data_IF_659256899583
#
_entry.id   IF_659256899583
#
_cell.length_a   1.000
_cell.length_b   1.000
_cell.length_c   1.000
_cell.angle_alpha   90.00
_cell.angle_beta   90.00
_cell.angle_gamma   90.00
#
_symmetry.space_group_name_H-M   'P 1'
#
loop_
_entity.id
_entity.type
_entity.pdbx_description
1 polymer ?
#
# COMPACT_ATOMS: atom_id res chain seq x y z
N UNK A 1 53.01 69.38 49.96
CA UNK A 1 52.25 68.28 50.19
C UNK A 1 51.42 67.21 49.03
N UNK A 2 51.88 66.31 48.64
CA UNK A 2 51.18 65.99 47.92
C UNK A 2 50.22 64.91 47.85
N UNK A 3 48.46 64.75 47.74
CA UNK A 3 47.91 63.85 48.59
C UNK A 3 48.35 62.44 47.31
N UNK A 4 47.94 61.12 48.51
CA UNK A 4 48.61 59.82 47.61
C UNK A 4 47.46 59.50 46.82
N UNK A 5 47.30 58.96 45.59
CA UNK A 5 46.41 58.53 44.62
C UNK A 5 45.71 56.97 45.31
N UNK A 6 44.47 56.82 45.71
CA UNK A 6 44.33 55.27 46.32
C UNK A 6 44.32 54.40 44.68
N UNK A 7 44.82 53.25 45.17
CA UNK A 7 44.27 52.03 43.92
C UNK A 7 42.76 51.96 44.02
N UNK A 8 42.10 51.93 42.40
CA UNK A 8 41.56 50.97 42.48
C UNK A 8 41.55 49.87 42.18
N UNK A 9 40.45 49.13 42.76
CA UNK A 9 40.40 47.64 43.02
C UNK A 9 39.91 47.52 41.18
N UNK A 10 40.47 46.21 41.06
CA UNK A 10 39.99 45.91 39.27
C UNK A 10 38.28 45.16 39.72
N UNK A 11 37.62 45.76 38.92
CA UNK A 11 36.39 45.45 38.66
C UNK A 11 36.29 43.86 38.23
N UNK A 12 35.83 43.03 38.96
CA UNK A 12 35.86 41.18 38.51
C UNK A 12 34.46 41.47 37.40
N UNK A 13 34.63 41.24 36.34
CA UNK A 13 33.27 40.81 35.33
C UNK A 13 32.65 39.62 35.59
N UNK A 14 31.70 39.27 35.77
CA UNK A 14 30.51 38.57 36.36
C UNK A 14 30.99 37.32 34.98
N UNK A 15 31.34 35.76 35.37
CA UNK A 15 31.26 34.76 34.08
C UNK A 15 30.14 35.24 33.15
N UNK A 16 30.11 34.48 31.88
CA UNK A 16 28.97 34.96 30.50
C UNK A 16 27.94 33.35 30.92
N UNK A 17 26.86 33.43 31.87
CA UNK A 17 26.10 32.38 31.74
C UNK A 17 25.11 32.54 30.97
N UNK A 18 25.36 33.40 30.43
CA UNK A 18 24.07 33.34 28.60
C UNK A 18 24.88 32.19 27.74
N UNK A 19 25.68 31.74 27.43
CA UNK A 19 26.28 31.25 26.38
C UNK A 19 25.69 29.47 26.51
N UNK A 20 25.54 28.79 27.81
CA UNK A 20 25.28 27.38 27.82
C UNK A 20 23.53 27.16 27.59
N UNK A 21 22.88 28.59 28.40
CA UNK A 21 20.86 28.36 27.34
C UNK A 21 20.89 28.75 25.99
N UNK A 22 22.00 29.21 25.43
CA UNK A 22 21.57 29.72 23.81
C UNK A 22 22.08 28.10 23.80
N UNK A 23 22.69 27.60 23.47
CA UNK A 23 23.49 25.84 23.10
C UNK A 23 22.49 24.78 23.46
N UNK A 24 21.72 24.71 24.34
CA UNK A 24 20.66 24.27 24.95
C UNK A 24 19.07 24.46 23.64
N UNK A 25 18.97 25.73 23.87
CA UNK A 25 17.81 26.52 22.94
C UNK A 25 18.10 25.73 21.58
N UNK A 26 19.49 26.20 21.12
CA UNK A 26 19.80 25.45 20.02
C UNK A 26 19.49 24.26 19.62
N UNK A 27 19.81 23.70 19.89
CA UNK A 27 19.65 22.08 20.15
C UNK A 27 18.44 21.49 20.37
N UNK A 28 17.41 21.78 21.09
CA UNK A 28 16.26 21.97 20.53
C UNK A 28 15.20 22.17 19.98
N UNK A 29 16.03 23.16 19.46
CA UNK A 29 14.85 23.68 18.33
C UNK A 29 15.49 22.51 16.80
N UNK A 30 16.79 22.42 16.40
CA UNK A 30 17.32 21.59 15.91
C UNK A 30 16.65 20.00 16.01
N UNK A 31 16.47 19.42 16.88
CA UNK A 31 15.79 18.10 17.43
C UNK A 31 14.40 18.15 16.60
N UNK A 32 13.48 19.42 16.98
CA UNK A 32 12.32 19.17 17.04
C UNK A 32 12.03 19.83 15.35
N UNK A 33 12.78 20.48 14.59
CA UNK A 33 12.31 20.36 13.11
C UNK A 33 12.91 18.98 12.65
N UNK A 34 14.16 18.26 12.88
CA UNK A 34 14.33 16.77 12.69
C UNK A 34 12.78 15.79 12.74
N UNK A 35 12.81 16.00 13.90
CA UNK A 35 11.51 15.38 14.00
C UNK A 35 10.10 15.74 13.15
N UNK A 36 10.21 16.64 12.96
CA UNK A 36 9.02 17.52 12.07
C UNK A 36 8.81 17.09 10.89
N UNK A 37 9.82 17.07 10.23
CA UNK A 37 10.65 15.72 8.69
C UNK A 37 10.64 14.92 9.06
N UNK A 38 11.05 14.00 9.53
CA UNK A 38 11.04 12.68 10.40
C UNK A 38 9.96 12.03 9.68
N UNK A 39 8.83 12.23 10.51
CA UNK A 39 7.41 11.86 10.50
C UNK A 39 6.76 12.06 9.05
N UNK A 40 6.73 13.12 8.43
CA UNK A 40 6.55 13.06 7.01
C UNK A 40 7.32 12.24 5.72
N UNK A 41 8.24 12.01 6.09
CA UNK A 41 9.71 11.55 5.39
C UNK A 41 9.35 10.06 5.31
N UNK A 42 9.17 9.69 6.81
CA UNK A 42 8.94 8.03 7.41
C UNK A 42 7.72 7.67 6.78
N UNK A 43 6.60 8.29 7.39
CA UNK A 43 5.08 8.36 6.09
C UNK A 43 4.95 8.21 4.83
N UNK A 44 5.83 8.91 3.98
CA UNK A 44 5.68 8.89 2.73
C UNK A 44 6.45 7.60 2.10
N UNK A 45 7.67 7.29 2.85
CA UNK A 45 8.67 5.88 2.77
C UNK A 45 7.58 4.67 3.01
N UNK A 46 6.89 4.73 4.37
CA UNK A 46 6.32 3.64 4.24
C UNK A 46 4.85 3.68 3.17
N UNK A 47 4.28 4.54 3.17
CA UNK A 47 3.29 4.74 2.14
C UNK A 47 3.70 3.70 0.31
N UNK A 48 5.12 4.85 0.04
CA UNK A 48 5.90 4.08 -1.11
C UNK A 48 5.90 2.49 -0.82
N UNK A 49 6.34 2.22 0.36
CA UNK A 49 7.11 0.50 -0.03
C UNK A 49 5.70 -0.26 0.68
N UNK A 50 4.76 0.39 1.69
CA UNK A 50 3.71 -0.47 2.08
C UNK A 50 2.16 0.03 1.22
N UNK A 51 2.06 0.77 0.99
CA UNK A 51 0.68 1.02 0.00
C UNK A 51 0.33 0.12 -0.89
N UNK A 52 -1.09 0.48 -1.79
CA UNK A 52 -1.77 -0.44 -2.48
C UNK A 52 -0.56 -0.32 -3.82
N UNK A 53 -0.95 -1.73 -4.29
CA UNK A 53 0.18 -1.76 -5.16
C UNK A 53 -0.59 -2.91 -6.55
N UNK A 54 -0.28 -2.38 -7.59
CA UNK A 54 -1.12 -2.79 -8.77
C UNK A 54 -0.79 -3.97 -9.41
N UNK A 55 0.52 -4.02 -9.23
CA UNK A 55 0.72 -5.45 -9.52
C UNK A 55 0.94 -6.28 -8.98
N UNK A 56 0.21 -6.24 -7.46
CA UNK A 56 0.23 -7.26 -6.80
C UNK A 56 -1.25 -7.87 -6.93
N UNK A 57 -2.15 -6.70 -7.81
CA UNK A 57 -3.51 -6.86 -7.97
C UNK A 57 -4.05 -8.07 -9.27
N UNK A 58 -2.51 -7.55 -9.94
CA UNK A 58 -2.24 -7.96 -11.58
C UNK A 58 -1.97 -9.90 -11.30
N UNK A 59 -1.00 -9.54 -10.10
CA UNK A 59 -0.39 -11.29 -9.64
C UNK A 59 -1.88 -12.30 -9.10
N UNK A 60 -2.65 -11.66 -8.12
CA UNK A 60 -3.60 -11.96 -7.36
C UNK A 60 -4.90 -12.49 -8.63
N UNK A 61 -4.98 -11.76 -9.72
CA UNK A 61 -5.72 -11.50 -11.10
C UNK A 61 -5.11 -13.15 -12.10
N UNK A 62 -4.17 -13.40 -11.68
CA UNK A 62 -2.93 -13.99 -12.55
C UNK A 62 -3.64 -15.62 -11.85
N UNK A 63 -3.05 -15.64 -10.63
CA UNK A 63 -3.22 -16.61 -9.99
C UNK A 63 -4.62 -17.29 -10.13
N UNK A 64 -5.48 -16.62 -9.83
CA UNK A 64 -7.16 -16.88 -9.91
C UNK A 64 -7.24 -17.83 -11.42
N UNK A 65 -6.95 -16.37 -12.18
CA UNK A 65 -7.52 -17.59 -13.28
C UNK A 65 -6.53 -18.37 -13.59
N UNK A 66 -5.33 -19.11 -13.46
CA UNK A 66 -4.62 -20.32 -13.25
C UNK A 66 -5.08 -21.45 -12.59
N UNK A 67 -5.81 -20.69 -11.32
CA UNK A 67 -6.56 -21.90 -10.71
C UNK A 67 -7.57 -22.56 -11.41
N UNK A 68 -8.12 -21.83 -12.23
CA UNK A 68 -9.62 -22.05 -13.35
C UNK A 68 -9.47 -22.79 -14.55
N UNK A 69 -7.77 -22.86 -14.91
CA UNK A 69 -6.88 -23.26 -15.97
C UNK A 69 -6.62 -24.80 -15.45
N UNK A 70 -6.54 -24.61 -14.46
CA UNK A 70 -6.03 -26.36 -13.68
C UNK A 70 -6.99 -26.84 -12.86
N UNK A 71 -8.01 -26.18 -12.77
CA UNK A 71 -9.91 -27.13 -12.73
C UNK A 71 -9.41 -27.20 -11.54
N UNK A 72 -8.95 -25.96 -10.43
CA UNK A 72 -8.59 -26.09 -9.31
C UNK A 72 -9.62 -24.75 -8.43
N UNK A 73 -11.20 -25.59 -8.52
CA UNK A 73 -12.30 -24.52 -8.40
C UNK A 73 -12.36 -24.43 -6.65
N UNK A 74 -11.86 -25.62 -6.09
CA UNK A 74 -11.99 -24.87 -4.42
C UNK A 74 -11.17 -23.89 -4.38
N UNK A 75 -9.83 -24.02 -4.75
CA UNK A 75 -8.83 -23.06 -4.35
C UNK A 75 -9.13 -21.45 -4.93
N UNK A 76 -10.08 -21.63 -6.17
CA UNK A 76 -10.16 -20.33 -7.08
C UNK A 76 -11.50 -19.31 -6.35
N UNK A 77 -12.27 -20.43 -5.69
CA UNK A 77 -13.82 -20.09 -5.28
C UNK A 77 -13.06 -19.59 -3.69
N UNK A 78 -11.97 -19.80 -3.04
CA UNK A 78 -11.54 -19.33 -1.67
C UNK A 78 -10.72 -18.00 -2.01
N UNK A 79 -10.45 -17.86 -3.20
CA UNK A 79 -9.60 -16.22 -3.42
C UNK A 79 -10.71 -15.01 -4.26
N UNK A 80 -12.32 -15.16 -3.90
CA UNK A 80 -13.29 -14.69 -3.98
C UNK A 80 -13.11 -13.84 -3.08
N UNK A 81 -13.44 -12.80 -2.79
CA UNK A 81 -13.81 -11.80 -1.72
C UNK A 81 -14.96 -12.17 -0.62
N UNK A 82 -15.00 -12.11 0.47
CA UNK A 82 -15.90 -12.80 1.79
C UNK A 82 -17.46 -12.22 1.04
N UNK A 83 -17.65 -11.01 0.45
CA UNK A 83 -19.05 -10.98 0.36
C UNK A 83 -19.49 -11.76 -0.99
N UNK A 84 -18.75 -12.47 -1.63
CA UNK A 84 -18.92 -13.33 -3.55
C UNK A 84 -18.91 -14.82 -2.15
N UNK A 85 -18.31 -14.88 -1.69
CA UNK A 85 -18.56 -16.09 -1.01
C UNK A 85 -19.59 -16.34 -0.41
N UNK A 86 -20.09 -15.84 0.32
CA UNK A 86 -21.52 -15.99 1.07
C UNK A 86 -22.81 -15.95 -0.03
N UNK A 87 -22.75 -15.04 -1.21
CA UNK A 87 -23.31 -14.72 -2.10
C UNK A 87 -23.26 -16.67 -3.00
N UNK A 88 -22.37 -17.05 -3.36
CA UNK A 88 -22.29 -17.97 -4.33
C UNK A 88 -21.36 -19.40 -3.55
N UNK A 89 -22.07 -20.39 -3.56
CA UNK A 89 -21.37 -21.59 -2.90
C UNK A 89 -20.03 -21.96 -4.57
N UNK A 90 -19.34 -23.15 -3.76
CA UNK A 90 -18.57 -23.69 -4.59
C UNK A 90 -19.60 -24.41 -5.89
N UNK A 91 -20.61 -25.05 -6.07
CA UNK A 91 -21.54 -25.64 -7.25
C UNK A 91 -21.78 -24.46 -7.98
N UNK A 92 -22.25 -23.45 -7.59
CA UNK A 92 -22.93 -22.36 -8.27
C UNK A 92 -21.64 -21.64 -9.22
N UNK A 93 -20.56 -21.42 -8.38
CA UNK A 93 -19.12 -20.80 -8.95
C UNK A 93 -18.64 -21.80 -9.67
N UNK A 94 -18.96 -22.59 -9.37
CA UNK A 94 -18.31 -24.09 -10.61
C UNK A 94 -18.69 -24.04 -12.13
N UNK A 95 -20.03 -23.91 -11.64
CA UNK A 95 -21.39 -23.96 -12.92
C UNK A 95 -21.08 -22.35 -13.94
N UNK A 96 -20.75 -21.48 -12.88
CA UNK A 96 -20.62 -20.21 -13.83
C UNK A 96 -19.45 -19.92 -14.68
N UNK A 97 -17.99 -20.95 -13.73
CA UNK A 97 -17.09 -20.86 -14.60
C UNK A 97 -17.15 -22.24 -16.27
N UNK A 98 -17.77 -22.80 -15.95
CA UNK A 98 -18.31 -24.16 -17.10
C UNK A 98 -19.17 -22.92 -18.05
N UNK A 99 -19.79 -22.15 -17.56
CA UNK A 99 -21.12 -20.96 -19.01
C UNK A 99 -19.61 -20.47 -18.74
N UNK A 100 -19.17 -19.88 -18.43
CA UNK A 100 -18.24 -18.63 -19.07
C UNK A 100 -17.27 -19.25 -20.01
N UNK A 101 -17.60 -20.66 -20.30
CA UNK A 101 -15.94 -21.56 -21.13
C UNK A 101 -14.93 -21.73 -20.52
N UNK A 102 -14.40 -22.70 -19.20
CA UNK A 102 -13.16 -22.47 -18.60
C UNK A 102 -12.09 -22.56 -19.41
N UNK A 103 -11.37 -21.58 -19.58
CA UNK A 103 -10.44 -20.89 -19.73
C UNK A 103 -9.15 -22.19 -19.93
N UNK A 104 -8.25 -22.35 -21.22
CA UNK A 104 -7.11 -23.36 -21.07
C UNK A 104 -5.78 -22.37 -20.77
N UNK A 105 -5.89 -21.22 -21.22
CA UNK A 105 -4.66 -20.34 -20.71
C UNK A 105 -5.34 -18.55 -21.21
N UNK A 106 -4.68 -17.79 -20.26
CA UNK A 106 -5.14 -16.87 -19.99
C UNK A 106 -3.98 -15.34 -20.32
N UNK A 107 -3.99 -14.47 -20.94
CA UNK A 107 -2.81 -13.23 -20.76
C UNK A 107 -3.57 -12.50 -19.91
N UNK A 108 -2.82 -11.96 -18.88
CA UNK A 108 -2.94 -10.61 -17.87
C UNK A 108 -2.92 -8.94 -18.66
N UNK A 109 -3.55 -8.39 -19.05
CA UNK A 109 -3.57 -7.29 -19.61
C UNK A 109 -3.44 -5.80 -18.66
N UNK A 110 -4.58 -4.95 -19.09
CA UNK A 110 -4.28 -3.58 -17.96
C UNK A 110 -4.64 -3.88 -16.62
N UNK A 111 -4.12 -3.24 -15.97
CA UNK A 111 -4.57 -2.65 -14.92
C UNK A 111 -4.39 -1.98 -13.87
N UNK A 112 -5.70 -1.42 -12.94
CA UNK A 112 -5.44 0.10 -12.55
C UNK A 112 -6.61 -0.46 -11.38
N UNK A 113 -6.19 1.25 -10.42
CA UNK A 113 -6.99 1.49 -9.38
C UNK A 113 -8.72 2.25 -9.79
N UNK A 114 -9.75 0.85 -9.06
CA UNK A 114 -10.90 1.37 -9.34
C UNK A 114 -11.64 2.83 -7.78
N UNK A 115 -10.36 2.82 -6.97
CA UNK A 115 -10.80 4.03 -6.42
C UNK A 115 -9.39 4.83 -6.40
N UNK A 116 -9.46 5.89 -5.57
CA UNK A 116 -8.38 7.54 -5.09
C UNK A 116 -7.40 6.22 -3.57
N UNK A 117 -8.31 5.52 -2.73
CA UNK A 117 -7.37 4.71 -2.14
C UNK A 117 -6.59 3.75 -2.21
N UNK A 118 -7.22 2.90 -2.93
CA UNK A 118 -6.26 1.98 -3.67
C UNK A 118 -6.73 0.53 -3.62
N UNK A 119 -7.88 0.74 -2.51
CA UNK A 119 -8.13 -0.15 -1.93
C UNK A 119 -9.25 -1.22 -3.37
N UNK A 120 -9.86 -0.66 -4.22
CA UNK A 120 -10.28 -1.68 -5.51
C UNK A 120 -9.20 -1.42 -6.70
N UNK A 121 -9.37 -2.32 -7.34
CA UNK A 121 -8.28 -2.48 -8.48
C UNK A 121 -9.19 -3.45 -9.76
N UNK A 122 -9.01 -2.76 -10.67
CA UNK A 122 -9.64 -4.28 -12.52
C UNK A 122 -8.52 -4.23 -12.92
N UNK A 123 -8.74 -5.40 -13.45
CA UNK A 123 -7.32 -6.61 -14.05
C UNK A 123 -8.07 -7.12 -15.01
N UNK A 124 -7.36 -6.39 -16.45
CA UNK A 124 -8.47 -6.92 -17.42
C UNK A 124 -8.22 -8.16 -17.53
N UNK A 125 -8.25 -9.60 -18.40
CA UNK A 125 -7.80 -10.51 -18.45
C UNK A 125 -8.19 -10.92 -20.04
N UNK A 126 -7.44 -11.72 -20.60
CA UNK A 126 -8.01 -12.09 -21.97
C UNK A 126 -7.89 -13.66 -21.74
N UNK A 127 -9.11 -14.44 -21.64
CA UNK A 127 -9.22 -15.76 -21.52
C UNK A 127 -9.37 -16.46 -22.98
N UNK A 128 -8.76 -17.84 -22.98
CA UNK A 128 -8.84 -18.60 -24.25
C UNK A 128 -9.51 -19.91 -23.46
N UNK A 129 -10.67 -19.96 -24.37
CA UNK A 129 -11.46 -21.57 -24.59
C UNK A 129 -10.57 -22.49 -24.88
N UNK A 130 -11.00 -24.09 -24.60
CA UNK A 130 -10.65 -25.09 -25.32
C UNK A 130 -10.89 -24.98 -26.50
N UNK A 131 -11.90 -24.03 -27.21
CA UNK A 131 -12.22 -24.10 -28.55
C UNK A 131 -11.34 -23.10 -29.16
N UNK A 132 -10.63 -22.15 -28.77
CA UNK A 132 -9.48 -21.54 -29.28
C UNK A 132 -10.56 -19.99 -29.07
N UNK A 133 -11.80 -20.17 -28.88
CA UNK A 133 -12.90 -18.53 -28.47
C UNK A 133 -11.82 -18.19 -27.28
N UNK A 134 -11.21 -16.64 -27.88
CA UNK A 134 -10.93 -15.42 -26.32
C UNK A 134 -11.79 -14.60 -25.82
N UNK A 135 -11.93 -14.46 -25.00
CA UNK A 135 -13.45 -13.60 -24.41
C UNK A 135 -12.02 -12.77 -23.18
N UNK A 136 -12.60 -11.29 -23.73
CA UNK A 136 -11.72 -10.36 -22.62
C UNK A 136 -12.72 -10.07 -21.38
N UNK A 137 -12.08 -10.47 -20.07
CA UNK A 137 -13.14 -10.13 -19.14
C UNK A 137 -12.16 -9.21 -18.00
N UNK A 138 -12.88 -7.87 -17.57
CA UNK A 138 -12.41 -7.03 -16.10
C UNK A 138 -12.54 -7.58 -14.95
N UNK A 139 -11.82 -8.27 -14.34
CA UNK A 139 -11.90 -8.81 -13.04
C UNK A 139 -11.98 -7.66 -12.12
N UNK A 140 -13.21 -7.02 -11.27
CA UNK A 140 -12.63 -6.78 -10.04
C UNK A 140 -12.24 -7.71 -8.69
N UNK A 141 -11.24 -6.41 -8.21
CA UNK A 141 -10.11 -6.66 -7.12
C UNK A 141 -10.64 -6.17 -5.77
N UNK A 142 -10.75 -6.44 -4.28
CA UNK A 142 -10.98 -5.38 -3.68
C UNK A 142 -9.88 -6.07 -2.28
N UNK A 143 -9.15 -5.25 -1.99
CA UNK A 143 -7.76 -5.48 -0.88
C UNK A 143 -8.52 -5.24 0.19
N UNK A 144 -8.12 -6.72 1.04
CA UNK A 144 -8.35 -6.63 2.41
C UNK A 144 -7.48 -6.99 3.35
N UNK A 145 -7.18 -8.21 3.76
CA UNK A 145 -5.11 -8.98 4.22
C UNK A 145 -4.79 -9.66 2.52
N UNK A 146 -5.35 -9.40 1.53
CA UNK A 146 -4.65 -9.76 0.26
C UNK A 146 -5.73 -8.93 -0.56
N UNK A 147 -5.46 -9.36 -1.55
CA UNK A 147 -6.18 -8.64 -3.26
C UNK A 147 -6.98 -10.33 -3.38
N UNK A 148 -8.58 -9.59 -3.53
CA UNK A 148 -9.26 -10.84 -3.19
C UNK A 148 -10.80 -10.75 -4.90
N UNK A 149 -10.42 -11.69 -5.43
CA UNK A 149 -11.49 -11.40 -7.09
C UNK A 149 -13.03 -10.79 -6.16
N UNK A 150 -13.36 -9.65 -6.38
CA UNK A 150 -15.27 -9.56 -6.40
C UNK A 150 -16.00 -9.30 -7.46
N UNK A 151 -16.38 -10.03 -8.10
CA UNK A 151 -16.41 -10.22 -9.50
C UNK A 151 -17.60 -10.79 -9.87
N UNK A 152 -19.25 -10.30 -10.26
CA UNK A 152 -20.64 -10.50 -10.15
C UNK A 152 -20.73 -12.26 -11.60
N UNK A 153 -19.62 -12.01 -12.20
CA UNK A 153 -19.65 -13.00 -13.49
C UNK A 153 -19.53 -14.24 -12.96
N UNK A 154 -18.96 -14.35 -11.71
CA UNK A 154 -19.13 -15.60 -10.82
C UNK A 154 -20.46 -16.16 -10.45
N UNK A 155 -21.12 -15.14 -10.59
CA UNK A 155 -22.56 -15.20 -9.60
C UNK A 155 -23.63 -15.94 -10.28
#
# INVERSE_FOLDING_TARGET
>A
MRPALSPHPPSVDPPPKARRTTWIVAGAVVVACLGALALPVGGFLLWMYAGPDVDKSRAAADQFVSRLETNDDAAAHESLCPAMREKVDLAVFTAAVERLGRPVSHTTGEAGFGNEAGTSAFVTVELTGRTGRTTTLDLHLTLGSAWHVCDDAFA
#
